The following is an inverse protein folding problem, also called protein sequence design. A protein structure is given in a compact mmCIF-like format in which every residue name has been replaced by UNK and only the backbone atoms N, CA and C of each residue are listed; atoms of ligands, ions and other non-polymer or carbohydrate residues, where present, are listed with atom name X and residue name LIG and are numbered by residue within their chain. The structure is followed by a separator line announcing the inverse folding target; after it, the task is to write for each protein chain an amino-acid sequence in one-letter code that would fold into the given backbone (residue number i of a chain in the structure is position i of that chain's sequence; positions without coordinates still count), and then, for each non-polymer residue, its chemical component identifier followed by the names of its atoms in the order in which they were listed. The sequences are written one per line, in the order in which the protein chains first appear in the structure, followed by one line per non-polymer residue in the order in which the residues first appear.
data_IF_534579166381
#
_entry.id   IF_534579166381
#
_cell.length_a   1.000
_cell.length_b   1.000
_cell.length_c   1.000
_cell.angle_alpha   90.00
_cell.angle_beta   90.00
_cell.angle_gamma   90.00
#
_symmetry.space_group_name_H-M   'P 1'
#
loop_
_entity.id
_entity.type
_entity.pdbx_description
1 polymer ?
#
# COMPACT_ATOMS: atom_id res chain seq x y z
N UNK A 1 -16.44 7.47 11.39
CA UNK A 1 -15.22 6.78 11.78
C UNK A 1 -15.39 6.24 10.12
N UNK A 2 -14.14 6.30 9.21
CA UNK A 2 -14.37 5.56 8.23
C UNK A 2 -13.61 4.77 7.83
N UNK A 3 -14.18 3.57 8.19
CA UNK A 3 -14.07 2.29 8.25
C UNK A 3 -13.74 1.94 6.27
N UNK A 4 -14.48 2.98 5.48
CA UNK A 4 -14.02 2.64 3.76
C UNK A 4 -12.34 2.42 3.66
N UNK A 5 -11.95 4.05 4.32
CA UNK A 5 -10.50 3.66 3.82
C UNK A 5 -10.13 2.71 4.31
N UNK A 6 -10.23 2.27 5.24
CA UNK A 6 -8.94 1.56 5.34
C UNK A 6 -9.24 -0.02 4.88
N UNK A 7 -10.79 -0.32 4.20
CA UNK A 7 -11.27 -1.59 3.94
C UNK A 7 -10.68 -1.63 2.60
N UNK A 8 -10.10 -0.09 1.95
CA UNK A 8 -9.83 0.01 0.55
C UNK A 8 -8.50 -0.05 0.49
N UNK A 9 -7.87 0.88 1.26
CA UNK A 9 -5.91 0.32 1.78
C UNK A 9 -5.76 -1.20 2.33
N UNK A 10 -6.32 -1.40 2.09
CA UNK A 10 -6.22 -3.96 2.75
C UNK A 10 -6.26 -4.22 1.26
N UNK A 11 -7.79 -4.09 0.90
CA UNK A 11 -7.93 -4.47 -0.87
C UNK A 11 -6.63 -3.53 -1.81
N UNK A 12 -6.51 -2.62 -1.75
CA UNK A 12 -5.22 -2.12 -2.34
C UNK A 12 -3.85 -2.98 -2.59
N UNK A 13 -3.85 -3.00 -0.94
CA UNK A 13 -2.15 -4.04 -0.58
C UNK A 13 -2.43 -5.11 -0.94
N UNK A 14 -3.46 -6.02 -0.50
CA UNK A 14 -3.78 -7.16 -1.47
C UNK A 14 -3.57 -7.46 -3.01
N UNK A 15 -3.96 -6.62 -3.81
CA UNK A 15 -3.87 -6.17 -5.08
C UNK A 15 -2.99 -6.24 -5.17
N UNK A 16 -1.81 -5.57 -4.81
CA UNK A 16 -0.51 -5.08 -5.19
C UNK A 16 0.38 -6.71 -4.82
N UNK A 17 0.31 -7.37 -3.58
CA UNK A 17 0.64 -8.65 -3.65
C UNK A 17 0.22 -9.70 -4.18
N UNK A 18 -0.91 -9.34 -5.04
CA UNK A 18 -1.13 -10.65 -5.46
C UNK A 18 -0.86 -10.53 -7.12
N UNK A 19 -0.34 -9.06 -7.47
CA UNK A 19 0.11 -8.49 -8.63
C UNK A 19 2.09 -8.97 -8.85
N UNK A 20 2.57 -9.29 -7.84
CA UNK A 20 3.73 -9.61 -6.95
C UNK A 20 3.99 -11.19 -7.30
N UNK A 21 3.19 -11.71 -6.40
CA UNK A 21 3.69 -12.98 -6.06
C UNK A 21 2.58 -13.68 -6.90
N UNK A 22 1.40 -13.36 -7.91
CA UNK A 22 -0.09 -14.65 -8.19
C UNK A 22 -0.63 -14.99 -6.68
N UNK A 23 -2.03 -15.19 -7.31
CA UNK A 23 -3.12 -15.18 -6.49
C UNK A 23 -2.57 -16.44 -5.64
N UNK A 24 -2.62 -16.96 -4.38
CA UNK A 24 -2.82 -17.45 -3.51
C UNK A 24 -4.28 -17.47 -2.41
N UNK A 25 -4.97 -18.74 -1.86
CA UNK A 25 -5.86 -18.55 -1.16
C UNK A 25 -4.94 -18.64 -0.14
N UNK A 26 -4.69 -17.87 0.93
CA UNK A 26 -4.36 -17.53 1.79
C UNK A 26 -4.76 -16.79 2.89
N UNK A 27 -4.87 -16.91 4.25
CA UNK A 27 -4.54 -16.06 5.31
C UNK A 27 -3.42 -14.43 5.26
N UNK A 28 -4.06 -13.42 5.42
CA UNK A 28 -3.08 -12.32 4.72
C UNK A 28 -2.73 -11.44 6.57
N UNK A 29 -1.39 -11.45 6.77
CA UNK A 29 -1.19 -10.48 7.68
C UNK A 29 -0.95 -9.13 7.71
N UNK A 30 -1.17 -8.10 7.46
CA UNK A 30 -1.07 -6.33 6.89
C UNK A 30 -0.58 -6.10 8.36
N UNK A 31 0.77 -5.28 8.33
CA UNK A 31 1.44 -4.69 9.63
C UNK A 31 1.47 -2.87 9.10
N UNK A 32 0.07 -2.14 10.19
CA UNK A 32 0.45 -0.54 9.85
C UNK A 32 1.15 0.12 11.27
N UNK A 33 1.81 1.72 11.07
CA UNK A 33 2.15 2.02 12.31
C UNK A 33 0.61 2.95 12.84
N UNK A 34 0.86 3.36 14.04
CA UNK A 34 -0.21 4.10 14.35
C UNK A 34 -0.79 4.62 13.93
N UNK A 35 -0.13 5.78 13.23
CA UNK A 35 -0.20 7.06 11.95
C UNK A 35 -1.21 6.36 11.14
N UNK A 36 -0.75 5.09 10.47
CA UNK A 36 -1.25 4.93 9.21
C UNK A 36 -2.52 4.63 9.53
N UNK A 37 -2.78 3.88 10.69
CA UNK A 37 -4.42 3.62 11.10
C UNK A 37 -5.33 4.95 11.57
N UNK A 38 -4.47 5.81 12.24
CA UNK A 38 -5.24 6.95 12.45
C UNK A 38 -5.61 7.87 11.35
N UNK A 39 -4.57 8.31 10.02
CA UNK A 39 -4.71 8.55 8.85
C UNK A 39 -6.37 8.06 8.20
N UNK A 40 -6.19 6.49 8.00
CA UNK A 40 -6.78 5.97 6.98
C UNK A 40 -8.38 6.12 7.96
N UNK A 41 -8.38 5.76 9.34
CA UNK A 41 -9.71 6.03 10.19
C UNK A 41 -9.95 7.60 10.56
N UNK A 42 -8.91 8.48 9.91
CA UNK A 42 -9.43 10.10 10.36
C UNK A 42 -9.92 10.31 11.67
N UNK A 43 -8.63 9.90 12.44
CA UNK A 43 -8.55 9.73 13.89
C UNK A 43 -7.36 10.76 14.23
N UNK A 44 -7.17 10.60 15.12
CA UNK A 44 -6.02 11.24 16.20
C UNK A 44 -5.75 9.92 17.28
N UNK A 45 -6.39 9.41 17.56
CA UNK A 45 -6.38 8.75 19.21
C UNK A 45 -5.15 8.29 19.44
N UNK A 46 -4.71 7.98 20.70
CA UNK A 46 -3.96 6.34 20.85
C UNK A 46 -4.10 5.00 20.41
N UNK A 47 -3.06 4.43 20.37
CA UNK A 47 -2.97 3.11 19.87
C UNK A 47 -4.54 2.27 21.08
N UNK A 48 -4.37 2.37 21.98
CA UNK A 48 -5.98 2.01 22.98
C UNK A 48 -6.73 2.43 22.13
N UNK A 49 -7.16 3.69 21.94
CA UNK A 49 -8.64 4.30 21.43
C UNK A 49 -8.69 4.00 19.87
N UNK A 50 -7.81 3.78 19.34
CA UNK A 50 -7.55 3.55 17.89
C UNK A 50 -8.30 2.10 17.53
N UNK A 51 -7.21 1.09 18.52
CA UNK A 51 -7.88 -0.20 18.91
C UNK A 51 -9.48 -0.20 19.37
N UNK A 52 -9.90 -0.03 20.04
CA UNK A 52 -11.55 0.33 20.67
C UNK A 52 -12.33 0.99 19.64
N UNK A 53 -11.91 1.75 18.51
CA UNK A 53 -12.45 1.83 17.83
C UNK A 53 -12.61 1.23 16.17
N UNK A 54 -11.85 0.23 16.47
CA UNK A 54 -11.87 -1.11 15.55
C UNK A 54 -12.59 -2.33 15.97
N UNK A 55 -13.22 -1.84 17.38
CA UNK A 55 -14.13 -3.32 17.45
C UNK A 55 -15.48 -4.07 16.45
N UNK A 56 -16.06 -2.75 15.74
CA UNK A 56 -16.99 -3.16 14.87
C UNK A 56 -16.32 -3.40 13.07
N UNK A 57 -14.68 -2.97 12.98
CA UNK A 57 -14.70 -3.42 11.96
C UNK A 57 -14.54 -4.97 10.89
N UNK A 58 -14.51 -5.86 12.29
CA UNK A 58 -14.75 -7.27 11.03
C UNK A 58 -16.33 -7.40 11.05
N UNK A 59 -17.01 -7.05 11.52
CA UNK A 59 -18.51 -6.84 11.33
C UNK A 59 -18.46 -5.98 10.09
N UNK A 60 -18.28 -4.63 9.45
CA UNK A 60 -18.16 -4.04 8.85
C UNK A 60 -17.78 -4.63 7.22
N UNK A 61 -16.31 -5.52 7.66
CA UNK A 61 -16.06 -6.14 6.62
C UNK A 61 -16.53 -7.63 6.24
N UNK A 62 -17.19 -8.44 6.82
CA UNK A 62 -17.57 -9.38 7.33
C UNK A 62 -17.81 -10.17 5.51
N UNK A 63 -18.53 -9.45 5.21
CA UNK A 63 -18.80 -9.80 3.68
C UNK A 63 -18.31 -9.79 2.45
N UNK A 64 -17.12 -9.17 2.76
CA UNK A 64 -16.33 -9.16 1.61
C UNK A 64 -14.63 -9.46 1.95
N UNK A 65 -14.15 -8.86 2.77
CA UNK A 65 -12.88 -9.15 3.29
C UNK A 65 -12.66 -10.63 4.65
N UNK A 66 -14.24 -10.93 4.85
CA UNK A 66 -14.61 -11.89 6.00
C UNK A 66 -13.97 -10.65 7.58
N UNK A 67 -14.48 -11.87 8.69
CA UNK A 67 -14.31 -11.12 9.55
C UNK A 67 -12.93 -10.43 10.09
N UNK A 68 -12.42 -9.28 9.90
CA UNK A 68 -10.79 -9.17 9.98
C UNK A 68 -10.56 -8.50 11.78
N UNK A 69 -9.85 -9.44 11.71
CA UNK A 69 -9.63 -9.24 13.28
C UNK A 69 -8.10 -7.99 13.19
N UNK A 70 -7.77 -6.77 14.82
CA UNK A 70 -6.91 -5.98 14.39
C UNK A 70 -6.51 -6.34 15.82
N UNK A 71 -5.08 -6.59 15.79
CA UNK A 71 -4.32 -6.27 17.06
C UNK A 71 -3.36 -5.57 17.20
N UNK A 72 -3.00 -4.68 18.72
CA UNK A 72 -2.09 -3.61 18.80
C UNK A 72 -1.12 -3.99 19.81
N UNK A 73 0.51 -3.75 19.26
CA UNK A 73 1.48 -3.79 20.23
C UNK A 73 2.32 -2.76 19.62
N UNK A 74 2.54 -2.11 21.01
CA UNK A 74 3.85 -0.79 20.54
C UNK A 74 3.83 0.34 19.30
N UNK A 75 2.03 0.26 19.13
CA UNK A 75 1.80 1.56 18.41
C UNK A 75 2.28 0.68 16.89
N UNK A 76 1.84 -0.68 16.83
CA UNK A 76 2.05 -1.64 15.67
C UNK A 76 0.76 -2.42 15.60
N UNK A 77 -0.09 -1.57 14.53
CA UNK A 77 -1.27 -2.96 14.44
C UNK A 77 -1.01 -3.99 13.57
N UNK A 78 -1.40 -4.79 13.95
CA UNK A 78 -1.44 -6.22 12.94
C UNK A 78 -3.04 -6.86 12.26
N UNK A 79 -3.59 -6.66 11.46
CA UNK A 79 -4.90 -6.88 10.85
C UNK A 79 -4.90 -8.47 10.34
N UNK A 80 -4.92 -8.78 10.41
CA UNK A 80 -5.56 -10.19 10.01
C UNK A 80 -6.76 -10.64 9.53
N UNK A 81 -6.10 -10.89 8.47
CA UNK A 81 -7.74 -11.11 6.92
C UNK A 81 -7.70 -12.84 6.85
N UNK A 82 -8.80 -13.30 6.69
CA UNK A 82 -8.97 -14.48 6.42
C UNK A 82 -8.92 -14.82 4.64
N UNK A 83 -9.08 -16.13 4.53
CA UNK A 83 -8.85 -16.75 3.23
C UNK A 83 -9.77 -15.93 1.81
N UNK A 84 -11.17 -15.62 2.71
CA UNK A 84 -12.02 -14.68 2.13
C UNK A 84 -12.04 -13.74 1.52
N UNK A 85 -10.86 -12.98 2.17
CA UNK A 85 -10.24 -11.62 1.86
C UNK A 85 -9.52 -11.81 0.82
N UNK A 86 -8.39 -12.40 0.37
CA UNK A 86 -7.58 -13.17 -0.92
C UNK A 86 -8.67 -13.40 -1.55
N UNK A 87 -9.10 -14.51 -1.72
CA UNK A 87 -10.62 -14.91 -2.55
C UNK A 87 -11.25 -13.67 -3.18
N UNK A 88 -11.64 -12.87 -2.35
CA UNK A 88 -12.67 -11.64 -2.62
C UNK A 88 -12.00 -10.74 -3.56
N UNK A 89 -10.96 -10.14 -3.07
CA UNK A 89 -10.03 -9.36 -3.76
C UNK A 89 -10.14 -10.18 -5.50
N UNK A 90 -9.23 -11.45 -5.20
CA UNK A 90 -9.31 -11.78 -6.99
C UNK A 90 -10.30 -11.96 -7.62
N UNK A 91 -11.33 -12.27 -7.18
CA UNK A 91 -12.52 -12.46 -8.35
C UNK A 91 -13.26 -11.58 -8.55
N UNK A 92 -13.52 -9.99 -7.46
CA UNK A 92 -14.01 -9.12 -7.72
C UNK A 92 -12.94 -7.68 -7.57
N UNK A 93 -12.15 -7.83 -7.88
CA UNK A 93 -11.21 -6.74 -8.18
C UNK A 93 -10.75 -6.60 -9.84
N UNK A 94 -10.44 -6.07 -10.81
CA UNK A 94 -9.72 -5.94 -11.65
C UNK A 94 -8.23 -5.24 -11.88
N UNK A 95 -7.57 -6.61 -12.09
CA UNK A 95 -6.14 -6.22 -11.98
C UNK A 95 -5.61 -4.52 -12.11
N UNK A 96 -5.22 -4.12 -11.40
CA UNK A 96 -4.61 -2.62 -11.87
C UNK A 96 -3.04 -3.32 -13.16
N UNK A 97 -3.93 -2.72 -14.46
CA UNK A 97 -2.53 -2.88 -15.17
C UNK A 97 -1.37 -2.14 -15.02
N UNK A 98 -1.40 -0.96 -14.71
CA UNK A 98 -0.23 0.06 -14.08
C UNK A 98 0.45 -0.56 -13.42
N UNK A 99 -0.25 -1.03 -12.37
CA UNK A 99 0.90 -2.01 -11.25
C UNK A 99 1.04 -2.79 -11.66
N UNK A 100 0.76 -3.48 -12.69
CA UNK A 100 1.58 -4.82 -13.27
C UNK A 100 2.12 -4.30 -13.71
N UNK A 101 2.23 -3.56 -14.76
CA UNK A 101 3.23 -3.25 -15.82
C UNK A 101 4.49 -2.64 -15.26
N UNK A 102 4.43 -1.91 -13.99
CA UNK A 102 5.50 -1.37 -13.02
C UNK A 102 6.26 -2.52 -12.37
N UNK A 103 5.56 -3.41 -11.57
CA UNK A 103 6.26 -4.36 -11.40
C UNK A 103 6.98 -5.42 -12.23
N UNK A 104 6.23 -5.57 -13.33
CA UNK A 104 6.81 -5.80 -14.49
C UNK A 104 8.26 -5.23 -14.75
N UNK A 105 8.28 -4.03 -14.74
CA UNK A 105 9.22 -3.41 -15.28
C UNK A 105 10.42 -3.66 -14.12
N UNK A 106 10.12 -3.01 -13.04
CA UNK A 106 10.69 -3.20 -11.49
C UNK A 106 11.21 -4.42 -11.19
N UNK A 107 10.69 -5.24 -11.80
CA UNK A 107 11.77 -6.62 -11.66
C UNK A 107 12.53 -7.46 -12.90
N UNK A 108 12.64 -6.73 -13.28
CA UNK A 108 13.82 -6.91 -14.59
C UNK A 108 15.46 -6.14 -13.86
N UNK A 109 15.74 -7.18 -14.46
CA UNK A 109 17.24 -6.48 -14.27
C UNK A 109 17.75 -5.79 -15.00
N UNK A 110 18.43 -4.63 -14.40
CA UNK A 110 19.51 -3.51 -15.10
C UNK A 110 18.43 -2.56 -15.66
N UNK A 111 16.85 -2.55 -15.41
CA UNK A 111 16.11 -1.89 -15.34
C UNK A 111 16.73 -0.59 -14.25
N UNK A 112 16.45 1.22 -15.42
CA UNK A 112 16.67 2.38 -14.92
C UNK A 112 15.67 3.46 -14.45
N UNK A 113 15.52 4.42 -13.33
CA UNK A 113 15.44 5.30 -13.05
C UNK A 113 14.15 5.95 -14.31
N UNK A 114 15.13 5.75 -15.14
CA UNK A 114 14.81 6.94 -16.35
C UNK A 114 13.34 6.01 -17.33
N UNK A 115 13.36 4.12 -17.35
CA UNK A 115 12.01 3.87 -17.83
C UNK A 115 11.86 3.45 -16.99
N UNK A 116 11.46 3.73 -15.47
CA UNK A 116 10.34 4.08 -15.13
C UNK A 116 9.65 5.75 -14.70
N UNK A 117 10.41 6.61 -14.84
CA UNK A 117 10.07 7.64 -14.98
C UNK A 117 9.29 8.03 -16.54
N UNK A 118 9.42 6.87 -17.60
CA UNK A 118 8.74 7.12 -18.78
C UNK A 118 7.83 5.91 -18.71
N UNK A 119 7.65 5.16 -17.82
CA UNK A 119 6.55 4.69 -18.08
C UNK A 119 5.19 5.38 -17.06
N UNK A 120 5.50 6.13 -15.99
CA UNK A 120 4.57 7.10 -15.93
C UNK A 120 4.16 8.11 -16.48
N UNK A 121 5.28 8.89 -17.30
CA UNK A 121 4.86 10.10 -18.15
C UNK A 121 3.99 9.42 -19.27
N UNK A 122 4.14 8.14 -19.67
CA UNK A 122 3.00 7.45 -20.93
C UNK A 122 1.98 7.35 -20.46
N UNK A 123 1.33 6.63 -18.72
CA UNK A 123 0.70 6.00 -18.48
C UNK A 123 0.03 6.66 -17.54
N UNK A 124 0.57 7.45 -16.65
CA UNK A 124 -0.03 8.54 -15.88
C UNK A 124 0.41 9.98 -15.86
N UNK A 125 0.18 10.62 -16.92
CA UNK A 125 0.78 11.99 -16.76
C UNK A 125 0.46 13.28 -15.83
N UNK A 126 -0.33 12.83 -15.03
CA UNK A 126 -0.50 13.44 -13.75
C UNK A 126 0.77 13.62 -12.72
N UNK A 127 1.05 12.39 -12.90
CA UNK A 127 2.14 11.99 -11.77
C UNK A 127 3.35 13.01 -11.54
N UNK A 128 3.70 13.19 -10.49
CA UNK A 128 4.86 14.59 -10.33
C UNK A 128 6.25 13.34 -9.97
N UNK A 129 7.10 14.01 -10.22
CA UNK A 129 8.42 13.06 -10.31
C UNK A 129 9.37 14.02 -9.69
N UNK A 130 10.24 13.69 -8.53
CA UNK A 130 11.22 14.38 -7.98
C UNK A 130 12.51 13.22 -7.49
N UNK A 131 13.29 13.77 -8.31
CA UNK A 131 14.65 12.78 -8.25
C UNK A 131 15.15 13.56 -6.85
N UNK A 132 15.67 12.47 -5.64
CA UNK A 132 15.81 12.93 -4.84
C UNK A 132 17.35 12.54 -4.46
N UNK A 133 18.30 13.29 -3.98
CA UNK A 133 19.73 13.81 -3.32
C UNK A 133 19.68 12.98 -2.08
N UNK A 134 19.49 11.66 -1.72
CA UNK A 134 19.94 11.08 -0.19
C UNK A 134 20.29 9.81 -0.74
N UNK A 135 20.38 9.29 0.68
CA UNK A 135 21.02 7.87 1.19
C UNK A 135 19.98 6.65 0.59
N UNK A 136 18.85 7.06 1.14
CA UNK A 136 17.47 6.16 1.33
C UNK A 136 16.67 6.23 0.19
N UNK A 137 16.43 7.25 -1.02
CA UNK A 137 15.77 7.10 -2.02
C UNK A 137 16.30 7.95 -3.32
N UNK A 138 16.12 7.66 -3.97
CA UNK A 138 16.86 8.48 -5.75
C UNK A 138 15.80 8.90 -6.30
N UNK A 139 14.02 8.41 -6.14
CA UNK A 139 13.16 8.97 -7.09
C UNK A 139 12.04 8.57 -6.18
N UNK A 140 11.49 10.12 -6.12
CA UNK A 140 9.72 9.94 -5.34
C UNK A 140 8.92 10.42 -6.75
N UNK A 141 8.04 9.26 -6.74
CA UNK A 141 6.66 9.59 -7.75
C UNK A 141 5.21 9.64 -6.93
N UNK A 142 4.34 10.34 -7.23
CA UNK A 142 2.80 11.14 -6.66
C UNK A 142 2.39 12.24 -7.11
N UNK A 143 0.95 11.69 -6.57
CA UNK A 143 -0.07 12.55 -6.86
C UNK A 143 -0.18 14.00 -6.34
N UNK A 144 -0.66 15.05 -6.55
CA UNK A 144 -1.02 16.21 -5.89
C UNK A 144 -2.68 15.93 -5.66
N UNK A 145 -3.39 16.26 -4.34
CA UNK A 145 -4.56 15.64 -3.93
C UNK A 145 -5.54 17.11 -4.31
N UNK A 146 -7.12 16.88 -4.71
CA UNK A 146 -6.99 15.80 -4.63
C UNK A 146 -6.91 15.04 -6.07
N UNK A 147 -6.54 13.55 -5.63
CA UNK A 147 -6.09 12.18 -7.32
C UNK A 147 -6.70 11.07 -6.79
N UNK A 148 -7.62 10.21 -7.35
CA UNK A 148 -7.85 9.11 -6.93
C UNK A 148 -7.09 8.07 -6.01
N UNK A 149 -5.31 8.30 -6.58
CA UNK A 149 -4.51 7.71 -6.03
C UNK A 149 -3.55 8.63 -4.83
N UNK A 150 -3.98 8.14 -3.93
CA UNK A 150 -3.06 9.04 -2.56
C UNK A 150 -1.66 8.35 -2.52
N UNK A 151 -1.35 7.54 -3.19
CA UNK A 151 0.31 7.16 -2.67
C UNK A 151 1.23 7.50 -3.42
N UNK A 152 2.37 7.51 -2.15
CA UNK A 152 4.08 7.92 -2.51
C UNK A 152 4.75 6.68 -3.32
N UNK A 153 5.10 6.38 -4.66
CA UNK A 153 5.64 5.71 -5.03
C UNK A 153 7.57 5.76 -4.93
N UNK A 154 8.25 5.29 -4.34
CA UNK A 154 9.60 5.24 -4.01
C UNK A 154 10.65 4.63 -4.63
N UNK A 155 11.34 4.90 -4.58
CA UNK A 155 12.29 4.16 -5.72
C UNK A 155 13.93 4.18 -5.43
N UNK A 156 14.33 3.08 -5.78
CA UNK A 156 16.02 3.05 -5.15
C UNK A 156 16.66 2.23 -5.94
N UNK A 157 17.55 2.55 -6.57
CA UNK A 157 19.24 2.18 -7.90
C UNK A 157 19.73 1.69 -6.67
N UNK A 158 19.48 0.31 -7.00
CA UNK A 158 20.87 -0.75 -6.29
C UNK A 158 21.88 -1.53 -7.16
N UNK A 159 22.02 -0.79 -8.79
CA UNK A 159 22.55 -1.04 -9.32
C UNK A 159 22.12 -1.88 -10.51
N UNK A 160 22.09 -3.47 -10.65
CA UNK A 160 21.21 -4.29 -10.98
C UNK A 160 19.33 -4.39 -11.47
N UNK A 161 19.23 -4.05 -9.06
CA UNK A 161 18.28 -4.05 -9.28
C UNK A 161 17.50 -2.16 -8.91
N UNK A 162 16.30 -2.12 -9.21
CA UNK A 162 15.56 -1.05 -8.34
C UNK A 162 14.55 -1.96 -7.61
N UNK A 163 14.84 -0.83 -6.31
CA UNK A 163 13.76 -1.33 -4.88
C UNK A 163 12.51 -0.69 -5.19
N UNK A 164 11.29 -1.05 -5.06
CA UNK A 164 10.04 0.01 -5.04
C UNK A 164 9.44 -0.87 -3.70
N UNK A 165 9.36 0.87 -3.55
CA UNK A 165 7.98 0.60 -2.62
C UNK A 165 6.87 1.55 -2.40
N UNK A 166 5.62 1.43 -1.79
CA UNK A 166 4.41 2.06 -2.28
C UNK A 166 3.96 2.67 -0.41
N UNK A 167 3.97 3.68 -0.36
CA UNK A 167 3.44 4.71 0.99
C UNK A 167 2.10 5.24 0.51
N UNK A 168 1.52 5.58 2.23
CA UNK A 168 0.96 7.19 2.57
C UNK A 168 1.87 7.91 2.68
N UNK A 169 0.94 9.09 2.34
CA UNK A 169 1.95 10.35 2.96
C UNK A 169 2.38 10.03 3.93
N UNK A 170 1.53 9.81 4.87
CA UNK A 170 1.93 10.06 6.43
C UNK A 170 2.66 9.36 6.93
N UNK A 171 3.20 8.13 6.29
CA UNK A 171 3.97 7.05 6.71
C UNK A 171 5.31 7.55 5.93
N UNK A 172 5.34 8.08 5.08
CA UNK A 172 6.56 8.51 4.37
C UNK A 172 8.15 9.33 5.29
N UNK A 173 7.28 9.40 6.18
CA UNK A 173 8.34 10.41 7.30
C UNK A 173 9.31 9.36 8.05
N UNK A 174 8.70 8.32 8.53
CA UNK A 174 9.15 7.29 9.31
C UNK A 174 9.80 6.31 7.95
N UNK A 175 9.93 6.21 6.72
CA UNK A 175 10.10 5.28 6.01
C UNK A 175 11.70 5.19 5.80
N UNK A 176 12.38 3.74 5.79
CA UNK A 176 13.76 3.54 5.94
C UNK A 176 13.92 2.20 4.85
N UNK A 177 14.59 1.88 4.15
CA UNK A 177 14.93 0.98 3.11
C UNK A 177 15.66 0.00 3.83
N UNK A 178 15.73 0.25 4.91
CA UNK A 178 16.65 -1.20 6.17
C UNK A 178 15.42 -2.42 6.28
#
# INVERSE_FOLDING_TARGET
MNYQNLEQNIIDVIKEEQAKLGYRLEEIRLYYPLSSVNHLLNTTGSAEETLQSLADFGAFTADRLGVVTASCRKERFCFYIPEQGSRYVHEHTQPDEFIGELIALVGKHGTTLEQIRELFRSRQPEAHMEVMDGDELDLLIYFEQPFPDPYYYCFKNEGLHVIYHRFLPADYKDFSFE
#
